data_IF_404092810070
#
_entry.id   IF_404092810070
#
_cell.length_a   1.000
_cell.length_b   1.000
_cell.length_c   1.000
_cell.angle_alpha   90.00
_cell.angle_beta   90.00
_cell.angle_gamma   90.00
#
_symmetry.space_group_name_H-M   'P 1'
#
loop_
_entity.id
_entity.type
_entity.pdbx_description
1 polymer ?
#
# COMPACT_ATOMS: atom_id res chain seq x y z
N UNK A 1 -12.18 4.66 9.75
CA UNK A 1 -12.95 3.60 9.57
C UNK A 1 -12.14 2.07 10.14
N UNK A 2 -12.37 1.28 9.87
CA UNK A 2 -12.33 -0.20 10.37
C UNK A 2 -11.62 -0.61 9.28
N UNK A 3 -11.76 -1.12 7.79
CA UNK A 3 -10.97 -0.79 6.69
C UNK A 3 -10.65 -0.03 6.03
N UNK A 4 -10.06 0.48 4.67
CA UNK A 4 -9.82 1.62 3.51
C UNK A 4 -9.80 0.56 2.32
N UNK A 5 -9.81 1.39 1.54
CA UNK A 5 -8.96 0.75 0.13
C UNK A 5 -7.76 1.83 -0.25
N UNK A 6 -7.02 0.90 -0.74
CA UNK A 6 -5.94 1.74 -1.01
C UNK A 6 -4.63 1.10 -2.10
N UNK A 7 -3.86 1.92 -2.44
CA UNK A 7 -3.81 1.25 -3.76
C UNK A 7 -2.31 0.68 -3.26
N UNK A 8 -2.22 -0.51 -4.12
CA UNK A 8 -0.60 -1.39 -3.56
C UNK A 8 -0.30 -1.85 -4.53
N UNK A 9 0.75 -1.99 -4.80
CA UNK A 9 1.80 -2.78 -5.59
C UNK A 9 3.02 -3.52 -5.70
N UNK A 10 3.22 -4.60 -5.48
CA UNK A 10 4.66 -5.01 -4.72
C UNK A 10 4.54 -6.51 -5.10
N UNK A 11 5.68 -7.20 -5.15
CA UNK A 11 6.47 -8.13 -5.96
C UNK A 11 6.45 -9.23 -4.49
N UNK A 12 6.86 -8.10 -3.66
CA UNK A 12 7.60 -8.83 -2.14
C UNK A 12 6.49 -8.69 -1.25
N UNK A 13 6.83 -9.44 0.59
CA UNK A 13 5.73 -10.02 1.09
C UNK A 13 6.49 -9.85 2.35
N UNK A 14 6.57 -9.85 3.82
CA UNK A 14 6.92 -9.77 4.74
C UNK A 14 6.59 -11.13 5.03
N UNK A 15 7.06 -12.05 5.43
CA UNK A 15 6.65 -13.35 5.78
C UNK A 15 6.43 -13.85 7.30
N UNK A 16 7.36 -13.14 8.30
CA UNK A 16 7.23 -13.13 9.77
C UNK A 16 7.61 -11.28 9.86
N UNK A 17 6.53 -11.02 11.23
CA UNK A 17 6.92 -10.00 11.32
C UNK A 17 8.26 -9.64 12.10
N UNK A 18 9.19 -8.72 11.82
CA UNK A 18 10.64 -8.93 12.82
C UNK A 18 10.50 -8.48 14.18
N UNK A 19 11.41 -8.92 15.29
CA UNK A 19 11.08 -9.23 16.36
C UNK A 19 10.72 -7.67 17.23
N UNK A 20 9.82 -7.81 18.04
CA UNK A 20 9.38 -6.45 18.67
C UNK A 20 7.95 -5.58 17.88
N UNK A 21 8.41 -5.71 16.62
CA UNK A 21 7.31 -5.44 15.51
C UNK A 21 5.66 -5.91 16.01
N UNK A 22 4.64 -4.63 16.12
CA UNK A 22 3.47 -4.72 15.96
C UNK A 22 2.88 -4.73 14.40
N UNK A 23 2.18 -5.51 14.35
CA UNK A 23 1.02 -5.93 12.99
C UNK A 23 0.02 -4.89 13.35
N UNK A 24 -0.14 -3.58 12.72
CA UNK A 24 -1.59 -2.60 12.84
C UNK A 24 -2.51 -3.01 11.90
N UNK A 25 -2.33 -3.91 10.64
CA UNK A 25 -3.57 -3.41 9.47
C UNK A 25 -3.00 -4.87 8.52
N UNK A 26 -3.96 -5.97 8.19
CA UNK A 26 -3.51 -6.76 7.27
C UNK A 26 -4.71 -6.66 6.27
N UNK A 27 -4.61 -7.45 5.16
CA UNK A 27 -5.71 -7.76 3.85
C UNK A 27 -5.38 -9.12 3.73
N UNK A 28 -6.79 -9.98 2.83
CA UNK A 28 -6.67 -11.35 2.83
C UNK A 28 -5.16 -11.61 1.70
N UNK A 29 -4.98 -10.76 1.11
CA UNK A 29 -3.57 -11.14 0.07
C UNK A 29 -2.38 -11.29 1.28
N UNK A 30 -1.86 -10.22 2.13
CA UNK A 30 -1.12 -10.01 2.67
C UNK A 30 -1.43 -9.37 4.28
N UNK A 31 -0.32 -10.30 4.95
CA UNK A 31 -0.59 -10.69 6.49
C UNK A 31 -0.30 -8.92 7.40
N UNK A 32 0.91 -8.34 6.95
CA UNK A 32 1.47 -7.46 7.58
C UNK A 32 1.44 -6.02 6.25
N UNK A 33 0.67 -5.71 6.29
CA UNK A 33 0.20 -4.39 5.59
C UNK A 33 0.70 -2.86 6.15
N UNK A 34 0.60 -3.17 7.75
CA UNK A 34 1.48 -1.88 8.23
C UNK A 34 1.95 -2.96 9.53
N UNK A 35 3.17 -2.25 9.88
CA UNK A 35 4.25 -2.70 10.90
C UNK A 35 4.75 -1.41 11.88
N UNK A 36 4.55 -1.76 13.03
CA UNK A 36 4.98 -0.15 13.42
C UNK A 36 6.56 -1.02 14.54
N UNK A 37 7.59 -0.60 13.64
CA UNK A 37 9.09 -1.43 14.62
C UNK A 37 9.16 -1.00 15.34
N UNK A 38 8.86 0.61 15.74
CA UNK A 38 9.32 1.19 17.19
C UNK A 38 8.94 2.38 17.36
N UNK A 39 8.63 3.23 18.46
CA UNK A 39 7.50 4.19 18.60
C UNK A 39 7.09 5.23 18.13
N UNK A 40 8.27 5.29 16.92
CA UNK A 40 8.15 6.51 15.98
C UNK A 40 8.76 6.18 14.72
N UNK A 41 8.65 4.36 14.36
CA UNK A 41 8.82 3.85 13.35
C UNK A 41 8.20 3.14 12.54
N UNK A 42 7.32 3.13 11.43
CA UNK A 42 6.09 2.49 10.78
C UNK A 42 6.77 2.01 9.26
N UNK A 43 6.24 0.78 9.03
CA UNK A 43 6.70 0.54 7.62
C UNK A 43 4.85 0.20 7.05
N UNK A 44 4.83 0.55 5.76
CA UNK A 44 3.88 0.33 4.89
C UNK A 44 4.11 -0.43 3.51
N UNK A 45 2.96 -1.70 3.46
CA UNK A 45 3.67 -2.58 2.12
C UNK A 45 2.72 -1.85 0.94
N UNK A 46 1.57 -1.09 1.45
CA UNK A 46 0.61 -0.21 0.40
C UNK A 46 1.12 0.97 -0.22
N UNK A 47 0.71 2.35 -0.84
CA UNK A 47 1.13 3.20 -1.09
C UNK A 47 0.07 4.39 -1.07
N UNK A 48 0.01 4.87 0.47
CA UNK A 48 -0.44 6.42 0.68
C UNK A 48 -0.59 7.43 -0.30
N UNK A 49 0.70 7.76 -1.26
CA UNK A 49 0.92 8.63 -1.93
C UNK A 49 -0.05 8.67 -3.23
N UNK A 50 0.09 7.15 -4.12
CA UNK A 50 -0.31 6.69 -5.09
C UNK A 50 -2.20 7.23 -5.04
N UNK A 51 -2.37 7.90 -6.11
CA UNK A 51 -4.00 8.36 -6.61
C UNK A 51 -4.27 7.43 -7.66
N UNK A 52 -5.30 6.87 -8.08
CA UNK A 52 -5.94 6.15 -9.30
C UNK A 52 -5.27 6.78 -10.35
N UNK A 53 -5.37 7.91 -10.64
CA UNK A 53 -4.67 7.83 -11.98
C UNK A 53 -3.02 8.15 -11.63
N UNK A 54 -2.51 8.02 -10.97
CA UNK A 54 -0.78 7.72 -10.58
C UNK A 54 -0.71 5.93 -10.76
N UNK A 55 -1.55 5.55 -10.13
CA UNK A 55 -1.45 3.74 -10.32
C UNK A 55 -2.04 3.33 -11.57
N UNK A 56 -3.03 4.17 -12.50
CA UNK A 56 -2.92 3.81 -13.89
C UNK A 56 -2.12 3.73 -14.42
N UNK A 57 -1.24 4.65 -14.58
CA UNK A 57 -0.07 5.28 -15.26
C UNK A 57 0.83 4.03 -15.33
N UNK A 58 1.19 3.72 -13.58
CA UNK A 58 1.83 2.68 -13.25
C UNK A 58 1.49 1.25 -14.00
N UNK A 59 0.53 0.73 -13.97
CA UNK A 59 -0.38 -0.46 -14.69
C UNK A 59 0.21 -0.24 -15.76
N UNK A 60 0.04 1.59 -16.81
CA UNK A 60 0.21 0.62 -17.97
C UNK A 60 1.48 1.13 -18.37
N UNK A 61 2.11 1.53 -17.50
CA UNK A 61 3.96 1.43 -18.01
C UNK A 61 4.65 0.17 -17.65
N UNK A 62 3.97 -0.81 -17.19
CA UNK A 62 4.50 -1.75 -16.54
C UNK A 62 3.97 -2.99 -17.49
N UNK A 63 2.51 -2.71 -18.10
CA UNK A 63 1.93 -3.68 -18.98
C UNK A 63 3.16 -3.73 -20.39
N UNK A 64 4.10 -4.26 -20.99
CA UNK A 64 4.72 -4.41 -21.89
C UNK A 64 4.35 -5.93 -22.45
N UNK A 65 5.11 -5.95 -23.70
CA UNK A 65 4.78 -7.49 -24.11
C UNK A 65 4.87 -8.68 -23.71
N UNK A 66 6.02 -8.75 -22.41
CA UNK A 66 6.44 -9.74 -21.75
C UNK A 66 6.04 -9.57 -20.49
N UNK A 67 4.83 -8.80 -20.32
CA UNK A 67 4.48 -8.81 -19.04
C UNK A 67 3.63 -10.01 -18.09
N UNK A 68 4.56 -10.96 -17.35
CA UNK A 68 3.72 -12.07 -16.88
C UNK A 68 2.87 -11.69 -16.05
N UNK A 69 2.99 -10.56 -14.76
CA UNK A 69 2.66 -10.23 -14.30
C UNK A 69 0.75 -9.48 -14.21
N UNK A 70 0.43 -9.49 -15.68
CA UNK A 70 -1.24 -9.15 -15.61
C UNK A 70 -1.41 -7.76 -15.22
N UNK A 71 -0.55 -6.50 -15.86
CA UNK A 71 -0.85 -5.43 -15.12
C UNK A 71 -1.89 -4.71 -15.99
N UNK A 72 -1.55 -5.15 -17.19
CA UNK A 72 -2.89 -5.04 -18.33
C UNK A 72 -4.44 -5.12 -17.75
N UNK A 73 -4.45 -6.58 -17.31
CA UNK A 73 -5.67 -6.88 -16.66
C UNK A 73 -5.75 -5.92 -15.09
N UNK A 74 -4.88 -6.29 -14.27
CA UNK A 74 -4.94 -4.85 -12.98
C UNK A 74 -5.62 -3.86 -13.05
N UNK A 75 -5.15 -2.72 -14.09
CA UNK A 75 -6.09 -2.07 -14.23
C UNK A 75 -7.42 -1.46 -14.36
N UNK A 76 -7.71 -2.54 -14.68
CA UNK A 76 -9.51 -3.31 -14.83
C UNK A 76 -10.08 -3.30 -12.91
N UNK A 77 -9.27 -3.47 -12.42
CA UNK A 77 -9.69 -3.58 -11.41
C UNK A 77 -9.14 -2.59 -10.19
N UNK A 78 -8.63 -1.41 -10.71
CA UNK A 78 -8.35 -0.08 -10.00
C UNK A 78 -9.52 0.22 -9.36
N UNK A 79 -9.47 0.34 -7.93
CA UNK A 79 -10.63 1.47 -7.50
C UNK A 79 -9.72 3.31 -7.10
N UNK A 80 -10.90 4.13 -6.87
CA UNK A 80 -10.23 5.49 -6.15
C UNK A 80 -9.72 4.86 -4.60
N UNK A 81 -9.08 5.88 -4.16
CA UNK A 81 -8.29 5.87 -2.62
C UNK A 81 -8.21 6.86 -2.22
N UNK A 82 -9.50 7.78 -1.72
CA UNK A 82 -8.74 8.73 -1.43
C UNK A 82 -8.43 8.83 0.07
N UNK A 83 -8.95 7.41 0.67
CA UNK A 83 -7.99 7.40 2.51
C UNK A 83 -6.45 7.12 2.41
N UNK A 84 -6.34 7.10 1.35
CA UNK A 84 -4.20 6.99 1.06
C UNK A 84 -4.14 8.21 1.26
N UNK A 85 -4.38 8.86 0.68
CA UNK A 85 -3.53 10.63 0.89
C UNK A 85 -4.01 11.34 2.14
N UNK A 86 -5.25 11.19 2.39
CA UNK A 86 -6.21 11.17 4.10
C UNK A 86 -5.23 10.31 5.08
N UNK A 87 -4.28 9.69 4.89
CA UNK A 87 -3.53 8.99 5.94
C UNK A 87 -2.42 9.62 6.01
N UNK A 88 -2.02 9.92 4.63
CA UNK A 88 -0.27 10.25 4.93
C UNK A 88 -0.50 11.97 5.16
N UNK A 89 -1.99 13.11 5.20
CA UNK A 89 -1.80 13.95 5.74
C UNK A 89 -2.00 13.89 7.11
N UNK A 90 -2.55 13.00 7.75
CA UNK A 90 -2.52 12.55 9.49
C UNK A 90 -1.17 12.18 10.01
N UNK A 91 -0.97 11.48 8.97
CA UNK A 91 0.51 10.86 9.88
C UNK A 91 1.28 11.99 9.80
N UNK A 92 1.50 12.90 8.43
CA UNK A 92 2.30 14.66 8.79
C UNK A 92 2.47 15.07 9.79
N UNK A 93 0.80 15.48 10.54
CA UNK A 93 0.16 16.13 11.42
C UNK A 93 0.60 15.37 12.73
N UNK A 94 0.71 14.07 12.66
CA UNK A 94 1.09 12.95 14.02
C UNK A 94 2.59 13.20 14.19
N UNK A 95 2.94 13.26 13.20
CA UNK A 95 4.98 13.07 12.89
C UNK A 95 5.30 14.47 13.67
N UNK A 96 4.75 15.44 13.17
CA UNK A 96 5.14 16.88 13.77
C UNK A 96 4.46 17.53 14.82
N UNK A 97 3.68 17.22 15.32
CA UNK A 97 3.11 17.36 16.50
C UNK A 97 3.53 16.82 17.68
#
# INVERSE_FOLDING_TARGET
>A
PQCADLQAHHYETVLEAPSGSIVLASSDRDRHQVLRHAPAAWGVQFHPELTLPMMSMLMDALATDDDQHGHAQMRDTLRPSPEGPSLLKRFVAFARG
#
